data_IF_430669762017
#
_entry.id   IF_430669762017
#
_cell.length_a   1.000
_cell.length_b   1.000
_cell.length_c   1.000
_cell.angle_alpha   90.00
_cell.angle_beta   90.00
_cell.angle_gamma   90.00
#
_symmetry.space_group_name_H-M   'P 1'
#
loop_
_entity.id
_entity.type
_entity.pdbx_description
1 polymer ?
#
# COMPACT_ATOMS: atom_id res chain seq x y z
N UNK A 1 -88.85 -27.61 -8.70
CA UNK A 1 -88.36 -26.16 -9.63
C UNK A 1 -88.00 -25.32 -8.33
N UNK A 2 -88.52 -25.16 -7.38
CA UNK A 2 -87.82 -24.45 -6.16
C UNK A 2 -86.85 -24.70 -5.32
N UNK A 3 -86.25 -26.46 -5.04
CA UNK A 3 -84.67 -27.18 -5.13
C UNK A 3 -84.12 -26.78 -6.00
N UNK A 4 -84.15 -27.34 -7.16
CA UNK A 4 -83.29 -26.82 -8.59
C UNK A 4 -82.45 -25.74 -8.58
N UNK A 5 -83.63 -24.66 -8.46
CA UNK A 5 -83.03 -22.87 -8.60
C UNK A 5 -82.09 -22.72 -7.12
N UNK A 6 -82.50 -23.40 -5.93
CA UNK A 6 -81.80 -23.32 -5.07
C UNK A 6 -80.13 -23.64 -5.07
N UNK A 7 -80.57 -25.22 -5.85
CA UNK A 7 -78.99 -25.94 -5.99
C UNK A 7 -78.00 -25.41 -7.16
N UNK A 8 -78.77 -24.80 -7.84
CA UNK A 8 -77.70 -23.82 -9.14
C UNK A 8 -77.39 -22.74 -8.28
N UNK A 9 -78.08 -21.86 -7.50
CA UNK A 9 -77.55 -20.84 -6.72
C UNK A 9 -76.50 -21.18 -5.74
N UNK A 10 -76.58 -22.46 -5.03
CA UNK A 10 -75.60 -22.93 -4.25
C UNK A 10 -74.11 -22.73 -5.07
N UNK A 11 -74.64 -23.75 -6.52
CA UNK A 11 -72.98 -23.91 -7.39
C UNK A 11 -72.47 -22.50 -7.58
N UNK A 12 -73.32 -22.04 -8.16
CA UNK A 12 -72.99 -20.89 -8.72
C UNK A 12 -72.06 -19.56 -7.38
N UNK A 13 -72.67 -19.27 -6.10
CA UNK A 13 -71.94 -19.12 -4.90
C UNK A 13 -70.77 -19.68 -4.61
N UNK A 14 -70.63 -21.25 -4.68
CA UNK A 14 -69.70 -21.40 -4.60
C UNK A 14 -68.46 -21.27 -5.47
N UNK A 15 -68.63 -21.53 -6.67
CA UNK A 15 -67.72 -21.02 -7.47
C UNK A 15 -66.88 -19.14 -7.94
N UNK A 16 -68.15 -18.36 -7.30
CA UNK A 16 -67.16 -16.94 -6.86
C UNK A 16 -66.56 -17.29 -6.03
N UNK A 17 -66.90 -17.84 -5.07
CA UNK A 17 -65.80 -18.02 -4.05
C UNK A 17 -64.69 -18.74 -4.13
N UNK A 18 -64.88 -19.91 -5.31
CA UNK A 18 -63.17 -20.94 -5.67
C UNK A 18 -62.50 -19.59 -6.16
N UNK A 19 -63.06 -18.80 -7.06
CA UNK A 19 -62.95 -17.89 -8.10
C UNK A 19 -61.82 -16.78 -6.76
N UNK A 20 -62.48 -16.20 -6.03
CA UNK A 20 -61.82 -15.44 -5.37
C UNK A 20 -60.94 -16.05 -4.66
N UNK A 21 -60.97 -17.16 -3.40
CA UNK A 21 -59.68 -17.69 -2.84
C UNK A 21 -58.45 -17.76 -3.75
N UNK A 22 -58.62 -18.24 -5.65
CA UNK A 22 -57.73 -18.27 -6.16
C UNK A 22 -57.00 -17.40 -6.48
N UNK A 23 -57.88 -16.03 -7.07
CA UNK A 23 -57.30 -14.40 -7.65
C UNK A 23 -56.49 -14.49 -5.83
N UNK A 24 -56.66 -14.41 -4.91
CA UNK A 24 -56.61 -13.85 -3.39
C UNK A 24 -55.14 -14.88 -3.86
N UNK A 25 -55.03 -16.01 -3.85
CA UNK A 25 -53.86 -17.11 -3.84
C UNK A 25 -52.68 -16.46 -4.76
N UNK A 26 -53.34 -16.27 -5.28
CA UNK A 26 -52.30 -15.94 -7.21
C UNK A 26 -51.89 -14.43 -7.12
N UNK A 27 -52.53 -13.36 -6.13
CA UNK A 27 -51.69 -12.23 -5.82
C UNK A 27 -50.77 -12.41 -4.57
N UNK A 28 -51.50 -12.83 -3.51
CA UNK A 28 -50.75 -13.72 -1.93
C UNK A 28 -49.14 -13.99 -2.81
N UNK A 29 -48.96 -14.71 -3.61
CA UNK A 29 -47.53 -15.56 -4.26
C UNK A 29 -46.84 -14.91 -5.28
N UNK A 30 -47.94 -13.62 -5.71
CA UNK A 30 -47.10 -12.82 -6.84
C UNK A 30 -46.31 -12.34 -6.18
N UNK A 31 -46.48 -11.35 -5.05
CA UNK A 31 -45.68 -10.23 -3.82
C UNK A 31 -45.22 -10.59 -3.07
N UNK A 32 -44.82 -12.22 -2.66
CA UNK A 32 -44.28 -12.70 -2.05
C UNK A 32 -43.15 -13.64 -2.56
N UNK A 33 -42.05 -13.63 -1.34
CA UNK A 33 -41.24 -15.05 -1.30
C UNK A 33 -41.97 -16.08 -1.41
N UNK A 34 -41.59 -17.35 -2.13
CA UNK A 34 -42.00 -18.61 -1.98
C UNK A 34 -41.67 -19.24 -0.58
N UNK A 35 -42.41 -20.48 -0.20
CA UNK A 35 -42.01 -21.37 0.76
C UNK A 35 -40.57 -21.69 0.56
N UNK A 36 -39.97 -21.92 1.40
CA UNK A 36 -38.95 -22.15 1.86
C UNK A 36 -37.54 -21.76 0.91
N UNK A 37 -37.67 -19.80 1.15
CA UNK A 37 -36.93 -19.36 0.66
C UNK A 37 -35.65 -18.41 1.98
N UNK A 38 -34.52 -18.55 1.94
CA UNK A 38 -33.49 -17.77 2.84
C UNK A 38 -32.68 -17.02 1.99
N UNK A 39 -32.50 -16.06 2.82
CA UNK A 39 -31.49 -14.79 2.48
C UNK A 39 -30.33 -15.12 3.55
N UNK A 40 -29.41 -15.37 3.24
CA UNK A 40 -28.24 -16.57 4.08
C UNK A 40 -28.67 -16.96 4.94
N UNK A 41 -29.19 -16.97 6.61
CA UNK A 41 -29.49 -17.89 7.22
C UNK A 41 -31.04 -18.14 7.69
N UNK A 42 -31.75 -15.97 7.35
CA UNK A 42 -32.81 -15.89 7.42
C UNK A 42 -34.16 -16.44 6.82
N UNK A 43 -34.85 -16.95 7.00
CA UNK A 43 -36.09 -17.62 6.59
C UNK A 43 -36.88 -16.65 6.29
N UNK A 44 -36.81 -16.46 5.27
CA UNK A 44 -38.24 -15.19 4.68
C UNK A 44 -39.01 -15.43 3.49
N UNK A 45 -39.96 -16.60 4.10
CA UNK A 45 -40.83 -17.65 3.21
C UNK A 45 -42.09 -16.93 3.71
N UNK A 46 -42.58 -16.34 2.34
CA UNK A 46 -43.91 -15.85 2.40
C UNK A 46 -43.94 -14.60 3.00
N UNK A 47 -42.38 -13.89 3.06
CA UNK A 47 -42.36 -12.50 3.21
C UNK A 47 -42.41 -11.70 1.94
N UNK A 48 -43.15 -10.33 2.15
CA UNK A 48 -43.45 -9.26 0.95
C UNK A 48 -42.06 -8.99 1.04
N UNK A 49 -41.36 -8.01 0.24
CA UNK A 49 -39.56 -7.04 0.42
C UNK A 49 -39.54 -6.66 1.65
N UNK A 50 -40.87 -6.07 1.87
CA UNK A 50 -40.29 -4.88 3.26
C UNK A 50 -40.46 -5.77 4.27
N UNK A 51 -41.51 -6.90 4.50
CA UNK A 51 -41.51 -7.65 5.85
C UNK A 51 -39.55 -8.47 5.86
N UNK A 52 -39.09 -9.20 4.59
CA UNK A 52 -37.80 -9.70 4.55
C UNK A 52 -36.84 -8.63 4.83
N UNK A 53 -36.47 -7.41 4.16
CA UNK A 53 -35.93 -6.49 4.77
C UNK A 53 -35.78 -6.41 6.21
N UNK A 54 -36.99 -6.38 6.81
CA UNK A 54 -37.22 -6.20 8.56
C UNK A 54 -36.49 -7.19 9.06
N UNK A 55 -36.71 -8.39 8.59
CA UNK A 55 -36.67 -9.61 8.90
C UNK A 55 -35.16 -9.94 9.00
N UNK A 56 -34.23 -9.93 7.87
CA UNK A 56 -33.00 -9.70 7.53
C UNK A 56 -32.29 -8.64 8.46
N UNK A 57 -32.27 -7.48 8.34
CA UNK A 57 -31.90 -6.23 9.33
C UNK A 57 -32.00 -7.10 10.97
N UNK A 58 -32.98 -7.70 11.28
CA UNK A 58 -33.23 -7.97 12.89
C UNK A 58 -32.01 -9.25 12.84
N UNK A 59 -31.88 -10.28 11.93
CA UNK A 59 -31.13 -11.25 11.62
C UNK A 59 -29.21 -11.02 11.80
N UNK A 60 -29.22 -9.48 11.32
CA UNK A 60 -28.07 -9.39 10.90
C UNK A 60 -27.53 -8.25 12.16
N UNK A 61 -28.67 -8.15 13.12
CA UNK A 61 -27.83 -7.10 14.32
C UNK A 61 -26.99 -8.18 15.15
N UNK A 62 -26.95 -9.15 15.31
CA UNK A 62 -26.05 -9.78 16.38
C UNK A 62 -24.64 -10.55 15.11
N UNK A 63 -24.16 -10.24 14.11
CA UNK A 63 -23.37 -10.26 13.32
C UNK A 63 -22.38 -9.08 13.63
N UNK A 64 -20.92 -9.74 14.07
CA UNK A 64 -19.98 -8.66 14.36
C UNK A 64 -18.64 -8.92 12.99
N UNK A 65 -18.56 -8.00 12.49
CA UNK A 65 -17.24 -8.18 11.60
C UNK A 65 -15.18 -8.23 12.62
N UNK A 66 -14.58 -9.08 12.24
CA UNK A 66 -13.44 -8.96 12.68
C UNK A 66 -12.37 -7.31 11.49
N UNK A 67 -11.83 -6.56 12.48
CA UNK A 67 -11.16 -5.88 11.57
C UNK A 67 -9.96 -6.32 12.09
N UNK A 68 -8.46 -6.52 11.63
CA UNK A 68 -7.22 -7.09 11.81
C UNK A 68 -6.00 -6.21 11.51
N UNK A 69 -5.34 -5.83 12.45
CA UNK A 69 -4.41 -4.83 12.65
C UNK A 69 -3.24 -5.77 12.95
N UNK A 70 -1.92 -5.03 12.98
CA UNK A 70 -0.36 -5.40 12.60
C UNK A 70 0.09 -5.70 13.81
N UNK A 71 -0.86 -5.40 14.76
CA UNK A 71 -0.42 -5.56 16.12
C UNK A 71 -1.24 -6.49 16.95
N UNK A 72 -1.26 -7.43 16.06
CA UNK A 72 -2.63 -8.39 16.60
C UNK A 72 -3.81 -7.95 17.22
N UNK A 73 -4.21 -6.25 17.24
CA UNK A 73 -5.56 -5.82 17.32
C UNK A 73 -6.33 -6.26 16.14
N UNK A 74 -7.53 -6.52 17.23
CA UNK A 74 -8.75 -7.60 15.87
C UNK A 74 -10.19 -6.12 17.26
N UNK A 75 -10.67 -5.37 16.04
CA UNK A 75 -11.83 -4.67 16.34
C UNK A 75 -12.80 -5.79 16.30
N UNK A 76 -13.96 -5.65 17.03
CA UNK A 76 -14.84 -6.52 16.69
C UNK A 76 -16.78 -5.58 16.54
N UNK A 77 -16.69 -4.87 15.39
CA UNK A 77 -18.01 -3.90 15.13
C UNK A 77 -19.37 -4.74 14.83
N UNK A 78 -19.72 -4.73 15.43
CA UNK A 78 -21.59 -5.15 15.12
C UNK A 78 -21.68 -4.47 13.56
N UNK A 79 -22.87 -5.18 12.43
CA UNK A 79 -22.63 -4.91 10.61
C UNK A 79 -23.73 -3.35 10.92
N UNK A 80 -24.18 -2.71 11.88
CA UNK A 80 -24.82 -1.99 12.48
C UNK A 80 -24.07 -0.70 12.70
N UNK A 81 -22.73 -0.45 13.92
CA UNK A 81 -22.08 0.00 14.44
C UNK A 81 -21.07 0.79 12.65
N UNK A 82 -20.75 -0.13 12.01
CA UNK A 82 -20.11 0.29 10.67
C UNK A 82 -21.18 0.38 9.45
N UNK A 83 -22.33 1.07 9.44
CA UNK A 83 -23.70 1.55 8.94
C UNK A 83 -24.11 0.65 7.69
N UNK A 84 -24.28 -0.93 7.98
CA UNK A 84 -25.20 -1.61 7.65
C UNK A 84 -26.30 -0.89 6.70
N UNK A 85 -26.50 -0.94 5.37
CA UNK A 85 -27.74 -0.52 4.71
C UNK A 85 -28.05 -1.65 3.91
N UNK A 86 -29.19 -1.44 4.19
CA UNK A 86 -30.26 -3.20 3.18
C UNK A 86 -30.99 -2.22 2.53
N UNK A 87 -30.92 -2.10 1.38
CA UNK A 87 -32.09 -1.34 0.60
C UNK A 87 -32.95 -2.54 -0.39
N UNK A 88 -34.86 -2.09 -0.51
CA UNK A 88 -35.66 -2.85 -0.68
C UNK A 88 -35.13 -3.04 -2.22
N UNK A 89 -34.52 -2.46 -3.27
CA UNK A 89 -34.42 -2.53 -4.59
C UNK A 89 -33.63 -4.32 -4.97
N UNK A 90 -32.81 -4.52 -3.62
CA UNK A 90 -31.98 -5.63 -3.56
C UNK A 90 -32.76 -7.15 -3.69
N UNK A 91 -33.70 -7.24 -2.68
CA UNK A 91 -34.75 -7.83 -2.04
C UNK A 91 -35.78 -8.04 -3.56
N UNK A 92 -36.21 -7.01 -3.65
CA UNK A 92 -36.82 -6.69 -4.87
C UNK A 92 -36.56 -7.63 -6.18
N UNK A 93 -34.94 -7.38 -6.08
CA UNK A 93 -34.03 -8.39 -7.65
C UNK A 93 -34.34 -9.63 -7.61
N UNK A 94 -34.65 -10.36 -5.74
CA UNK A 94 -34.43 -11.54 -6.02
C UNK A 94 -35.62 -11.91 -5.71
N UNK A 95 -36.49 -11.29 -5.15
CA UNK A 95 -37.96 -12.03 -5.81
C UNK A 95 -38.18 -11.89 -6.54
N UNK A 96 -37.90 -10.86 -8.12
CA UNK A 96 -38.21 -10.76 -9.05
C UNK A 96 -37.59 -12.33 -10.05
N UNK A 97 -36.02 -12.66 -9.60
CA UNK A 97 -34.89 -13.82 -10.26
C UNK A 97 -35.93 -15.27 -9.52
N UNK A 98 -36.64 -15.29 -8.21
CA UNK A 98 -37.83 -16.19 -7.83
C UNK A 98 -38.55 -16.57 -8.73
N UNK A 99 -39.63 -15.61 -8.97
CA UNK A 99 -40.57 -15.59 -9.63
C UNK A 99 -40.30 -16.31 -11.23
N UNK A 100 -39.32 -15.33 -11.97
CA UNK A 100 -38.65 -15.68 -13.40
C UNK A 100 -38.14 -17.50 -13.10
N UNK A 101 -38.40 -18.01 -12.63
CA UNK A 101 -37.34 -19.53 -12.48
C UNK A 101 -38.04 -19.94 -11.19
N UNK A 102 -39.16 -21.22 -11.48
CA UNK A 102 -39.79 -21.74 -10.87
C UNK A 102 -38.53 -23.22 -9.97
N UNK A 103 -37.70 -23.22 -10.83
CA UNK A 103 -36.99 -24.65 -10.29
C UNK A 103 -35.70 -23.93 -9.50
N UNK A 104 -35.70 -22.47 -9.25
CA UNK A 104 -34.25 -21.57 -8.91
C UNK A 104 -34.27 -22.37 -7.84
N UNK A 105 -32.77 -22.20 -7.40
CA UNK A 105 -32.60 -22.96 -5.26
C UNK A 105 -33.06 -21.22 -5.16
N UNK A 106 -33.87 -21.58 -3.39
CA UNK A 106 -34.23 -20.82 -2.85
C UNK A 106 -33.49 -20.09 -1.48
N UNK A 107 -32.26 -20.47 -1.63
CA UNK A 107 -30.96 -20.33 -1.32
C UNK A 107 -30.41 -19.07 -1.67
N UNK A 108 -30.55 -17.83 -0.86
CA UNK A 108 -29.48 -16.43 -1.57
C UNK A 108 -28.78 -16.45 -0.55
N UNK A 109 -27.21 -15.67 -0.98
CA UNK A 109 -26.39 -15.02 0.14
C UNK A 109 -26.46 -13.81 0.47
N UNK A 110 -26.25 -13.89 1.50
CA UNK A 110 -26.73 -12.49 2.31
C UNK A 110 -26.42 -11.23 1.59
N UNK A 111 -24.82 -11.58 1.25
CA UNK A 111 -24.31 -10.21 0.40
C UNK A 111 -24.88 -9.93 -0.79
N UNK A 112 -25.77 -10.45 -1.28
CA UNK A 112 -26.62 -9.83 -2.15
C UNK A 112 -27.76 -8.89 -2.01
N UNK A 113 -27.26 -8.55 -0.40
CA UNK A 113 -28.44 -7.49 -0.23
C UNK A 113 -27.33 -6.80 1.01
N UNK A 114 -26.35 -6.75 1.10
CA UNK A 114 -25.48 -6.27 2.21
C UNK A 114 -24.67 -4.90 1.61
N UNK A 115 -24.99 -3.94 2.14
CA UNK A 115 -24.59 -2.31 1.45
C UNK A 115 -23.76 -1.68 3.12
N UNK A 116 -22.62 -0.93 2.63
CA UNK A 116 -22.08 -0.44 4.08
C UNK A 116 -21.89 1.12 3.70
N UNK A 117 -22.62 1.72 4.50
CA UNK A 117 -22.34 3.59 4.00
C UNK A 117 -21.12 3.92 4.40
N UNK A 118 -20.21 4.42 3.44
CA UNK A 118 -19.26 4.86 3.13
C UNK A 118 -18.62 5.41 4.41
N UNK A 119 -19.62 6.69 4.75
CA UNK A 119 -19.34 8.15 5.68
C UNK A 119 -19.49 7.27 7.04
N UNK A 120 -20.30 6.27 7.43
CA UNK A 120 -20.79 6.05 9.14
C UNK A 120 -19.55 4.81 9.13
N UNK A 121 -18.98 4.11 8.02
CA UNK A 121 -17.44 3.48 8.07
C UNK A 121 -16.38 3.82 8.38
N UNK A 122 -16.43 5.45 7.51
CA UNK A 122 -15.17 5.92 7.62
C UNK A 122 -15.15 6.74 8.80
N UNK A 123 -16.65 6.96 9.72
CA UNK A 123 -16.65 8.15 10.94
C UNK A 123 -15.99 7.04 12.03
N UNK A 124 -16.42 5.66 11.71
CA UNK A 124 -16.44 4.60 12.84
C UNK A 124 -14.49 4.37 12.70
N UNK A 125 -13.84 4.05 11.60
CA UNK A 125 -12.20 4.05 11.91
C UNK A 125 -11.56 5.76 12.34
N UNK A 126 -12.21 6.77 12.07
CA UNK A 126 -11.41 8.03 12.67
C UNK A 126 -11.39 7.60 13.90
N UNK A 127 -12.67 6.99 14.88
CA UNK A 127 -12.82 6.67 16.71
C UNK A 127 -11.34 5.84 16.67
N UNK A 128 -11.10 4.89 16.06
CA UNK A 128 -10.04 3.51 16.17
C UNK A 128 -8.92 4.43 16.31
N UNK A 129 -7.73 4.21 17.71
CA UNK A 129 -6.84 3.75 17.96
C UNK A 129 -6.05 3.67 17.13
N UNK A 130 -5.75 2.99 16.02
CA UNK A 130 -4.73 2.50 15.06
C UNK A 130 -5.07 3.32 13.79
N UNK A 131 -5.99 3.99 13.72
CA UNK A 131 -6.21 5.01 12.71
C UNK A 131 -5.68 6.32 13.03
N UNK A 132 -5.20 6.58 13.80
CA UNK A 132 -4.95 8.33 14.65
C UNK A 132 -3.47 8.37 14.24
N UNK A 133 -3.45 9.66 13.71
CA UNK A 133 -1.86 10.28 13.51
C UNK A 133 -0.76 9.97 14.75
N UNK A 134 -1.56 10.25 15.99
CA UNK A 134 -0.32 9.50 16.83
C UNK A 134 0.54 8.07 16.97
N UNK A 135 -0.78 7.26 16.35
CA UNK A 135 -0.54 5.78 16.52
C UNK A 135 0.17 5.61 14.68
N UNK A 136 0.00 5.96 13.89
CA UNK A 136 0.31 5.93 12.70
C UNK A 136 2.13 6.08 12.43
N UNK A 137 2.98 4.91 11.99
CA UNK A 137 4.08 5.31 11.88
C UNK A 137 4.33 5.42 10.00
N UNK A 138 4.75 6.48 10.11
CA UNK A 138 5.29 6.50 8.71
C UNK A 138 6.73 5.67 8.20
N UNK A 139 6.81 4.65 7.33
CA UNK A 139 8.11 3.85 7.29
C UNK A 139 9.46 4.74 6.77
N UNK A 140 9.94 4.94 7.26
CA UNK A 140 11.51 5.52 7.29
C UNK A 140 12.50 5.07 6.28
N UNK A 141 13.05 5.25 5.35
CA UNK A 141 14.07 4.86 4.36
C UNK A 141 15.54 4.83 5.22
N UNK A 142 16.41 3.54 4.97
CA UNK A 142 17.62 3.59 5.48
C UNK A 142 18.11 4.80 5.05
N UNK A 143 19.45 4.92 5.70
CA UNK A 143 20.28 6.52 5.22
C UNK A 143 21.69 6.14 5.11
N UNK A 144 22.53 6.52 4.68
CA UNK A 144 24.26 6.53 4.74
C UNK A 144 24.19 8.08 5.75
N UNK A 145 24.81 7.47 6.77
CA UNK A 145 25.11 8.34 7.78
C UNK A 145 26.87 8.57 7.62
N UNK A 146 27.04 10.10 7.84
CA UNK A 146 28.67 10.36 8.09
C UNK A 146 28.87 10.72 9.86
N UNK A 147 29.50 10.17 9.82
CA UNK A 147 29.95 10.51 11.92
C UNK A 147 31.76 11.22 11.72
N UNK A 148 32.20 11.58 10.75
CA UNK A 148 33.07 12.86 10.77
C UNK A 148 34.47 11.93 10.33
N UNK A 149 34.47 10.46 9.98
CA UNK A 149 35.38 9.45 9.97
C UNK A 149 35.18 8.39 8.57
N UNK A 150 34.03 7.82 8.78
CA UNK A 150 33.47 6.87 8.03
C UNK A 150 32.31 6.55 7.78
N UNK A 151 31.21 6.44 7.01
CA UNK A 151 30.02 6.51 6.18
C UNK A 151 29.32 5.12 7.20
N UNK A 152 28.10 5.41 7.65
CA UNK A 152 27.97 3.98 7.91
C UNK A 152 25.64 4.10 7.93
N UNK A 153 25.51 3.07 7.77
CA UNK A 153 23.97 3.03 7.81
C UNK A 153 22.84 3.24 8.70
N UNK A 154 22.04 4.44 8.96
CA UNK A 154 21.08 4.33 9.80
C UNK A 154 19.87 3.81 9.00
N UNK A 155 19.39 2.14 9.73
CA UNK A 155 18.62 1.27 9.17
C UNK A 155 17.22 2.14 9.02
N UNK A 156 16.59 1.36 8.17
CA UNK A 156 15.22 1.41 7.99
C UNK A 156 14.41 1.05 9.22
N UNK A 157 13.42 1.98 9.08
CA UNK A 157 11.79 1.62 9.91
C UNK A 157 10.80 1.64 9.43
N UNK A 158 10.01 0.08 9.72
CA UNK A 158 9.03 -0.06 9.36
C UNK A 158 7.77 0.59 9.51
N UNK A 159 6.90 1.03 8.83
CA UNK A 159 5.66 1.51 9.04
C UNK A 159 4.50 0.98 9.09
N UNK A 160 3.86 1.38 10.08
CA UNK A 160 2.19 1.27 10.10
C UNK A 160 1.08 2.20 9.52
N UNK A 161 1.37 3.36 8.74
CA UNK A 161 0.82 3.95 8.26
C UNK A 161 -0.49 3.41 7.18
N UNK A 162 -1.91 3.68 7.56
CA UNK A 162 -2.80 3.03 7.14
C UNK A 162 -3.83 4.36 6.23
N UNK A 163 -3.88 4.86 4.89
CA UNK A 163 -4.49 5.65 4.61
C UNK A 163 -5.94 5.48 4.72
N UNK A 164 -6.78 6.06 5.40
CA UNK A 164 -8.47 6.17 5.79
C UNK A 164 -9.28 5.71 4.38
N UNK A 165 -8.86 6.32 3.65
CA UNK A 165 -9.99 6.10 2.30
C UNK A 165 -9.55 4.59 1.92
N UNK A 166 -8.51 4.20 1.36
CA UNK A 166 -7.90 3.06 1.32
C UNK A 166 -8.86 2.22 2.55
N UNK A 167 -8.62 2.12 3.61
CA UNK A 167 -9.27 1.85 4.85
C UNK A 167 -10.54 0.73 4.18
N UNK A 168 -11.36 2.40 3.94
CA UNK A 168 -12.95 2.14 3.71
C UNK A 168 -13.10 1.05 2.31
N UNK A 169 -12.37 1.61 1.20
CA UNK A 169 -12.55 0.97 0.27
C UNK A 169 -12.22 -0.40 0.26
N UNK A 170 -10.88 -0.67 1.22
CA UNK A 170 -10.96 -2.33 1.06
C UNK A 170 -11.71 -3.07 2.11
N UNK A 171 -12.20 -2.03 3.38
CA UNK A 171 -13.86 -2.75 4.07
C UNK A 171 -14.70 -3.30 3.48
N UNK A 172 -14.87 -2.36 2.69
CA UNK A 172 -16.59 -2.53 1.83
C UNK A 172 -16.18 -3.54 0.80
N UNK A 173 -15.35 -3.30 0.17
CA UNK A 173 -14.66 -4.72 -0.81
C UNK A 173 -14.94 -6.16 -0.63
N UNK A 174 -14.07 -6.20 0.93
CA UNK A 174 -13.82 -7.55 2.13
C UNK A 174 -15.61 -7.65 2.21
N UNK A 175 -15.53 -6.67 3.20
CA UNK A 175 -17.43 -7.25 2.99
C UNK A 175 -18.43 -7.47 2.35
N UNK A 176 -18.66 -6.72 1.09
CA UNK A 176 -19.31 -7.21 -0.04
C UNK A 176 -18.90 -8.23 -0.54
N UNK A 177 -17.70 -9.32 0.02
CA UNK A 177 -17.14 -10.57 -0.70
C UNK A 177 -17.96 -11.87 0.46
N UNK A 178 -18.45 -11.65 1.79
CA UNK A 178 -19.23 -12.38 2.74
C UNK A 178 -17.52 -12.19 3.28
N UNK A 179 -16.99 -11.86 3.45
CA UNK A 179 -15.70 -11.64 4.82
C UNK A 179 -16.53 -11.11 5.58
N UNK A 180 -16.94 -11.68 6.85
CA UNK A 180 -16.45 -11.20 8.27
C UNK A 180 -15.55 -10.48 8.60
N UNK A 181 -14.34 -10.66 8.03
CA UNK A 181 -13.05 -10.93 8.38
C UNK A 181 -12.10 -9.60 7.51
N UNK A 182 -11.31 -8.52 7.72
CA UNK A 182 -10.73 -7.86 7.29
C UNK A 182 -9.38 -7.39 7.69
N UNK A 183 -8.27 -7.78 7.02
CA UNK A 183 -7.18 -7.92 6.77
C UNK A 183 -6.43 -6.38 6.76
N UNK A 184 -6.27 -5.42 7.26
CA UNK A 184 -6.01 -4.29 7.22
C UNK A 184 -4.26 -4.55 6.84
N UNK A 185 -3.91 -5.13 7.88
CA UNK A 185 -1.72 -5.78 7.33
C UNK A 185 -1.91 -5.75 5.84
N UNK A 186 -3.09 -6.26 5.07
CA UNK A 186 -2.65 -5.67 3.54
C UNK A 186 -2.05 -4.43 2.74
N UNK A 187 -3.20 -3.70 3.49
CA UNK A 187 -3.50 -1.87 2.88
C UNK A 187 -2.09 -0.87 3.75
N UNK A 188 -1.66 -1.79 4.88
CA UNK A 188 -0.69 -1.45 6.02
C UNK A 188 0.60 -0.50 4.92
N UNK A 189 1.04 0.42 4.87
CA UNK A 189 2.62 0.89 4.04
C UNK A 189 3.29 0.58 5.18
N UNK A 190 3.71 -0.99 5.44
CA UNK A 190 4.94 -0.85 6.49
C UNK A 190 6.83 -0.83 5.35
N UNK A 191 6.89 -1.30 4.35
CA UNK A 191 7.80 -1.23 3.82
C UNK A 191 8.43 0.79 3.23
N UNK A 192 9.37 0.36 3.68
CA UNK A 192 10.54 1.48 3.26
C UNK A 192 10.76 1.40 2.14
N UNK A 193 10.96 2.71 0.70
CA UNK A 193 11.35 2.09 -0.30
C UNK A 193 13.00 2.13 -0.62
N UNK A 194 13.79 2.64 0.91
CA UNK A 194 15.15 1.73 0.79
C UNK A 194 15.67 1.15 1.98
N UNK A 195 16.34 0.36 1.66
CA UNK A 195 16.57 -0.63 2.84
C UNK A 195 18.47 -0.76 2.90
N UNK A 196 18.60 -1.22 4.26
CA UNK A 196 19.79 -1.28 4.44
C UNK A 196 20.90 -2.21 3.15
N UNK A 197 20.21 -3.43 3.15
CA UNK A 197 20.53 -4.32 1.86
C UNK A 197 20.92 -3.17 0.56
N UNK A 198 20.14 -2.29 0.47
CA UNK A 198 20.19 -1.58 -1.03
C UNK A 198 21.57 -0.78 -0.69
N UNK A 199 21.46 -0.20 0.44
CA UNK A 199 22.72 0.71 0.73
C UNK A 199 24.24 -0.20 0.87
N UNK A 200 23.58 -1.52 1.25
CA UNK A 200 25.31 -2.01 1.69
C UNK A 200 26.80 -1.73 1.11
N UNK A 201 26.38 -2.22 -0.27
CA UNK A 201 27.43 -1.83 -1.34
C UNK A 201 27.57 -0.07 -1.52
N UNK A 202 26.95 0.48 -1.12
CA UNK A 202 27.35 1.91 -1.79
C UNK A 202 28.15 2.18 -0.49
N UNK A 203 27.78 1.99 0.67
CA UNK A 203 28.48 2.55 1.64
C UNK A 203 29.87 1.78 2.02
N UNK A 204 29.88 0.81 1.58
CA UNK A 204 31.18 0.30 0.99
C UNK A 204 32.12 0.73 0.03
N UNK A 205 31.85 1.00 -0.79
CA UNK A 205 31.92 2.03 -2.08
C UNK A 205 32.55 3.33 -1.44
N UNK A 206 31.39 3.69 -0.80
CA UNK A 206 32.19 5.05 -0.51
C UNK A 206 32.68 5.41 0.85
N UNK A 207 33.64 4.10 1.45
CA UNK A 207 34.47 4.02 2.33
C UNK A 207 35.60 3.36 1.91
N UNK A 208 35.79 2.79 0.51
CA UNK A 208 36.74 2.37 -0.57
C UNK A 208 37.45 3.98 -0.52
N UNK A 209 36.22 4.56 -1.27
CA UNK A 209 36.71 6.39 -1.94
C UNK A 209 37.66 6.83 -1.16
N UNK A 210 36.82 6.70 0.82
CA UNK A 210 37.37 7.88 1.74
C UNK A 210 38.80 7.00 1.99
N UNK A 211 39.18 5.86 1.86
CA UNK A 211 40.65 5.22 2.50
C UNK A 211 41.65 5.59 1.24
N UNK A 212 41.43 5.91 -0.07
CA UNK A 212 42.43 6.92 -1.39
C UNK A 212 43.40 7.34 -0.54
N UNK A 213 44.40 6.91 -1.13
CA UNK A 213 45.71 7.65 -0.92
C UNK A 213 46.49 7.15 -1.92
N UNK A 214 46.57 8.54 -2.70
CA UNK A 214 47.49 9.06 -3.74
C UNK A 214 48.63 10.03 -3.97
N UNK A 215 49.68 9.44 -4.24
CA UNK A 215 50.74 10.50 -4.51
C UNK A 215 51.20 11.00 -5.70
N UNK A 216 51.78 11.97 -5.98
CA UNK A 216 52.39 12.20 -7.08
C UNK A 216 53.06 13.57 -6.90
N UNK A 217 54.01 12.60 -7.48
CA UNK A 217 55.45 13.15 -7.75
C UNK A 217 55.80 14.46 -8.44
N UNK A 218 55.87 15.77 -8.11
CA UNK A 218 56.51 16.65 -9.10
C UNK A 218 57.78 16.83 -9.10
N UNK A 219 58.05 17.16 -10.36
CA UNK A 219 59.61 17.59 -11.21
C UNK A 219 60.46 18.44 -10.38
N UNK A 220 59.95 18.98 -9.16
CA UNK A 220 60.75 19.37 -8.61
C UNK A 220 61.03 18.59 -7.27
N UNK A 221 60.46 17.74 -7.32
CA UNK A 221 60.75 16.57 -6.04
C UNK A 221 59.47 16.95 -4.86
N UNK A 222 58.61 17.75 -5.32
CA UNK A 222 57.33 17.86 -3.92
C UNK A 222 56.44 16.69 -4.03
N UNK A 223 55.64 16.73 -3.24
CA UNK A 223 54.49 15.63 -3.74
C UNK A 223 52.93 16.10 -3.07
N UNK A 224 52.08 15.89 -3.87
CA UNK A 224 51.01 16.47 -3.70
C UNK A 224 50.23 15.25 -3.64
N UNK A 225 49.50 15.35 -2.60
CA UNK A 225 48.74 14.03 -1.96
C UNK A 225 47.35 14.04 -1.73
N UNK A 226 46.42 13.28 -2.72
CA UNK A 226 44.86 13.05 -2.55
C UNK A 226 44.73 11.22 -1.65
N UNK A 227 44.28 12.72 -0.76
CA UNK A 227 43.33 11.63 0.54
C UNK A 227 42.40 11.67 1.36
N UNK A 228 42.13 11.13 2.31
CA UNK A 228 40.80 11.08 3.45
C UNK A 228 40.47 12.88 3.32
N UNK A 229 41.37 13.64 4.25
CA UNK A 229 41.82 15.36 4.10
C UNK A 229 40.86 15.64 3.17
N UNK A 230 41.63 15.78 2.01
CA UNK A 230 40.94 16.23 0.38
C UNK A 230 39.27 15.72 -0.01
N UNK A 231 39.31 14.66 0.19
CA UNK A 231 37.89 13.71 -0.17
C UNK A 231 36.76 13.97 0.46
N UNK A 232 36.97 14.17 2.04
CA UNK A 232 35.96 14.67 3.13
C UNK A 232 35.33 15.42 2.45
N UNK A 233 36.29 16.61 1.51
CA UNK A 233 35.44 17.81 1.11
C UNK A 233 34.46 17.62 -0.29
N UNK A 234 34.73 16.32 -0.49
CA UNK A 234 33.90 16.26 -1.83
C UNK A 234 32.42 15.25 -0.91
N UNK A 235 32.35 15.42 0.40
CA UNK A 235 30.98 14.96 0.68
C UNK A 235 30.11 15.90 0.66
N UNK A 236 28.53 15.51 -0.03
CA UNK A 236 27.19 16.12 0.29
C UNK A 236 26.23 15.34 0.97
N UNK A 237 25.52 16.21 0.92
CA UNK A 237 24.27 15.23 1.14
C UNK A 237 23.30 14.95 0.05
N UNK A 238 22.53 13.80 -0.05
CA UNK A 238 21.34 13.47 -0.69
C UNK A 238 20.08 13.10 -0.23
N UNK A 239 19.43 13.76 -1.22
CA UNK A 239 17.95 13.37 -0.67
C UNK A 239 17.45 11.78 -0.31
N UNK A 240 17.99 11.34 -1.07
CA UNK A 240 17.26 9.74 -1.39
C UNK A 240 17.97 8.86 -0.22
N UNK A 241 19.52 9.21 -0.38
CA UNK A 241 20.32 7.93 0.18
C UNK A 241 21.13 8.83 1.59
N UNK A 242 21.12 9.80 1.92
CA UNK A 242 21.50 10.53 3.15
C UNK A 242 22.92 11.07 2.55
N UNK A 243 24.15 10.29 2.53
CA UNK A 243 25.32 11.16 1.99
C UNK A 243 25.82 10.55 0.86
N UNK A 244 26.46 10.87 -0.05
CA UNK A 244 27.62 10.59 -1.16
C UNK A 244 28.61 11.28 -1.17
N UNK A 245 29.84 10.79 -2.24
CA UNK A 245 31.19 11.57 -2.75
C UNK A 245 30.81 12.04 -4.01
N UNK A 246 31.39 13.52 -3.96
CA UNK A 246 31.21 14.00 -5.40
C UNK A 246 32.18 13.95 -5.96
N UNK A 247 32.50 12.49 -6.26
CA UNK A 247 33.82 12.10 -7.28
C UNK A 247 33.90 12.57 -8.23
N UNK A 248 32.99 13.15 -9.52
CA UNK A 248 33.04 14.15 -10.75
C UNK A 248 33.67 15.63 -10.00
N UNK A 249 33.10 16.29 -9.76
CA UNK A 249 33.58 17.72 -9.35
C UNK A 249 34.51 17.77 -8.32
N UNK A 250 34.95 16.44 -7.34
CA UNK A 250 36.03 16.67 -6.35
C UNK A 250 37.13 16.57 -7.07
N UNK A 251 37.24 15.44 -8.23
CA UNK A 251 38.34 15.07 -9.31
C UNK A 251 38.79 16.39 -9.91
N UNK A 252 37.55 17.34 -10.60
CA UNK A 252 38.17 18.39 -11.18
C UNK A 252 38.53 19.11 -10.49
N UNK A 253 37.96 19.40 -9.70
CA UNK A 253 38.74 20.80 -8.34
C UNK A 253 40.57 20.48 -8.08
N UNK A 254 40.63 19.11 -7.81
CA UNK A 254 41.72 18.56 -7.65
C UNK A 254 42.88 18.81 -8.94
N UNK A 255 42.51 18.51 -9.63
CA UNK A 255 43.35 18.18 -11.32
C UNK A 255 43.70 19.84 -11.28
N UNK A 256 42.72 20.55 -11.65
CA UNK A 256 43.65 21.99 -11.16
C UNK A 256 44.27 22.34 -10.75
N UNK A 257 43.76 22.16 -9.31
CA UNK A 257 45.00 22.48 -8.32
C UNK A 257 46.16 21.63 -8.27
N UNK A 258 46.36 20.15 -8.79
CA UNK A 258 47.16 19.95 -9.07
C UNK A 258 47.97 20.45 -10.87
N UNK A 259 47.78 20.99 -11.63
CA UNK A 259 47.93 21.62 -13.04
C UNK A 259 48.73 22.98 -12.62
N UNK A 260 48.11 23.86 -11.48
CA UNK A 260 48.60 24.90 -10.76
C UNK A 260 49.93 24.78 -10.17
N UNK A 261 50.21 23.65 -9.56
CA UNK A 261 51.39 22.80 -9.01
C UNK A 261 52.25 22.56 -9.44
N UNK A 262 52.43 21.73 -10.64
CA UNK A 262 53.04 21.05 -11.66
C UNK A 262 53.00 22.11 -12.73
N UNK A 263 52.69 23.25 -13.12
CA UNK A 263 53.16 24.55 -13.82
C UNK A 263 54.62 25.26 -12.99
N UNK A 264 54.16 25.64 -11.88
CA UNK A 264 54.80 25.80 -10.92
C UNK A 264 56.58 24.97 -10.49
N UNK A 265 56.22 23.72 -10.02
CA UNK A 265 57.40 23.01 -10.32
C UNK A 265 58.24 23.10 -11.28
N UNK A 266 57.29 22.73 -12.56
CA UNK A 266 57.74 22.80 -13.93
C UNK A 266 59.14 24.11 -14.08
N UNK A 267 58.63 25.09 -13.77
CA UNK A 267 58.80 26.21 -14.19
C UNK A 267 60.05 26.75 -12.51
N UNK A 268 60.51 25.61 -11.91
CA UNK A 268 61.83 25.78 -11.18
C UNK A 268 62.87 24.80 -11.69
N UNK A 269 62.28 23.58 -12.42
CA UNK A 269 63.13 22.65 -12.52
C UNK A 269 63.00 23.05 -14.14
N UNK A 270 63.30 24.02 -14.68
CA UNK A 270 63.24 24.54 -15.94
C UNK A 270 62.65 23.72 -17.49
N UNK A 271 61.61 22.88 -16.80
CA UNK A 271 60.31 21.78 -18.12
C UNK A 271 59.67 22.69 -18.03
N UNK A 272 58.94 22.25 -19.45
CA UNK A 272 58.04 22.97 -20.45
C UNK A 272 56.89 21.74 -20.71
N UNK A 273 56.19 21.06 -19.97
CA UNK A 273 55.65 19.88 -19.78
C UNK A 273 53.94 20.75 -19.46
N UNK A 274 53.11 19.95 -19.68
CA UNK A 274 51.80 20.13 -19.49
C UNK A 274 51.23 19.23 -18.82
N UNK A 275 50.90 19.22 -18.09
CA UNK A 275 49.48 18.11 -17.08
C UNK A 275 48.19 17.61 -17.94
N UNK A 276 48.38 15.99 -18.53
CA UNK A 276 47.27 15.88 -19.40
C UNK A 276 46.34 15.59 -18.38
N UNK A 277 45.42 17.02 -18.44
CA UNK A 277 44.41 16.95 -17.28
C UNK A 277 43.20 15.59 -17.38
N UNK A 278 43.07 15.15 -18.38
CA UNK A 278 42.02 14.23 -18.79
C UNK A 278 42.82 12.88 -18.58
N UNK A 279 43.96 12.35 -19.55
CA UNK A 279 44.28 11.22 -18.83
C UNK A 279 44.66 11.07 -17.11
N UNK A 280 44.82 12.28 -16.38
CA UNK A 280 44.90 12.05 -14.71
C UNK A 280 43.84 12.02 -14.36
N UNK A 281 42.51 12.48 -14.95
CA UNK A 281 41.63 12.32 -14.04
C UNK A 281 41.32 10.73 -14.33
N UNK A 282 41.12 10.17 -15.45
CA UNK A 282 40.69 8.86 -15.42
C UNK A 282 41.69 7.90 -14.80
N UNK A 283 42.94 8.27 -14.32
CA UNK A 283 43.63 7.45 -13.70
C UNK A 283 43.34 7.77 -12.32
N UNK A 284 42.92 9.10 -11.57
CA UNK A 284 42.31 9.12 -11.11
C UNK A 284 41.13 8.35 -10.39
N UNK A 285 39.82 8.06 -11.27
CA UNK A 285 39.16 7.50 -11.55
C UNK A 285 39.02 5.96 -11.07
N UNK A 286 39.97 5.90 -12.02
CA UNK A 286 40.73 4.06 -11.87
C UNK A 286 40.82 3.83 -10.07
N UNK A 287 42.06 4.70 -10.00
CA UNK A 287 42.44 4.49 -8.00
C UNK A 287 41.55 4.58 -7.43
N UNK A 288 40.95 5.13 -7.53
CA UNK A 288 39.30 5.14 -6.56
C UNK A 288 38.74 4.56 -6.53
N UNK A 289 38.69 3.40 -7.65
CA UNK A 289 37.43 2.29 -7.60
C UNK A 289 38.25 1.30 -6.39
N UNK A 290 39.97 1.22 -6.61
CA UNK A 290 40.67 -0.07 -6.12
C UNK A 290 40.91 0.20 -5.21
N UNK A 291 40.35 -0.89 -4.26
CA UNK A 291 41.12 -1.16 -2.72
C UNK A 291 42.48 -1.08 -2.36
N UNK A 292 43.01 -0.03 -2.18
CA UNK A 292 44.65 -0.21 -0.95
C UNK A 292 45.03 1.43 -1.74
N UNK A 293 45.80 1.23 -0.73
CA UNK A 293 47.46 2.93 -1.37
C UNK A 293 47.42 2.37 -2.93
N UNK A 294 47.05 3.10 -3.63
CA UNK A 294 47.82 2.93 -5.09
C UNK A 294 49.03 4.13 -5.57
N UNK A 295 49.76 4.06 -5.28
CA UNK A 295 50.81 4.40 -5.60
C UNK A 295 51.04 4.35 -7.04
N UNK A 296 50.25 5.42 -7.73
CA UNK A 296 50.21 6.54 -8.83
C UNK A 296 51.76 7.14 -8.92
N UNK A 297 53.05 7.07 -9.34
CA UNK A 297 54.13 7.36 -9.75
C UNK A 297 53.66 7.97 -11.41
N UNK A 298 53.15 8.84 -11.37
CA UNK A 298 52.94 9.42 -12.13
C UNK A 298 54.09 10.66 -12.55
N UNK A 299 55.26 10.23 -13.27
CA UNK A 299 56.54 11.03 -13.72
C UNK A 299 56.17 11.78 -14.55
N UNK A 300 56.18 13.10 -14.18
CA UNK A 300 56.44 14.22 -15.21
C UNK A 300 57.89 14.24 -15.98
N UNK A 301 58.20 13.42 -16.34
CA UNK A 301 59.74 12.96 -16.43
C UNK A 301 59.73 11.98 -17.60
N UNK A 302 59.70 12.63 -18.61
CA UNK A 302 60.70 12.24 -19.71
C UNK A 302 61.26 13.09 -20.92
#
# INVERSE_FOLDING_TARGET
>A
MFQELNEKAIKGLTIVVILLCVSYLILFYKTRFWNNTFIGTVDCSYCTVDEAVEKVKQGTKAIKCNFYFDNDIVEHPTYDEIGLVLEPKDFKELLKKQHSNFLSNRNYNINSVLHFDRNILKQYFKELPEMKAENMIIPQNARIVWNGKNFNIEPEKLGRQIDIEKAVDFAIAQLSNGGGEVYFTIITAHKPEVTTEDLASRKDYLNTILKSYLRFKLSDGNVVILNQNTIKTWIKEDEKYGYIVDVEKGTDEFIKMLAEKVESANKRSHLNQKLDEQAEKEAIYEALEQTGTVDVEMFYIK
#
